data_IF_510230522767
#
_entry.id   IF_510230522767
#
_cell.length_a   1.000
_cell.length_b   1.000
_cell.length_c   1.000
_cell.angle_alpha   90.00
_cell.angle_beta   90.00
_cell.angle_gamma   90.00
#
_symmetry.space_group_name_H-M   'P 1'
#
loop_
_entity.id
_entity.type
_entity.pdbx_description
1 polymer ?
#
# COMPACT_ATOMS: atom_id res chain seq x y z
N UNK A 1 -13.34 -8.93 23.02
CA UNK A 1 -12.29 -8.08 22.09
C UNK A 1 -11.35 -8.50 20.95
N UNK A 2 -10.70 -7.82 20.40
CA UNK A 2 -9.34 -8.63 19.32
C UNK A 2 -8.19 -9.09 19.71
N UNK A 3 -7.93 -8.27 21.23
CA UNK A 3 -6.58 -7.69 21.86
C UNK A 3 -5.47 -7.33 20.95
N UNK A 4 -5.53 -6.63 20.07
CA UNK A 4 -4.40 -5.92 19.70
C UNK A 4 -3.92 -4.66 19.59
N UNK A 5 -2.88 -4.71 19.50
CA UNK A 5 -1.86 -3.17 20.41
C UNK A 5 -2.03 -2.27 19.00
N UNK A 6 -2.39 -1.41 19.16
CA UNK A 6 -2.43 -0.20 18.27
C UNK A 6 -1.24 0.84 18.24
N UNK A 7 -0.46 0.85 16.92
CA UNK A 7 0.31 1.84 16.88
C UNK A 7 -0.36 3.01 16.50
N UNK A 8 0.37 4.27 16.81
CA UNK A 8 -0.25 5.27 16.85
C UNK A 8 0.42 6.67 15.73
N UNK A 9 -0.76 6.81 15.18
CA UNK A 9 -0.82 7.18 13.79
C UNK A 9 -0.49 8.78 13.51
N UNK A 10 -0.06 9.54 13.45
CA UNK A 10 -0.13 10.97 13.29
C UNK A 10 -1.24 11.50 12.06
N UNK A 11 -1.86 12.78 12.21
CA UNK A 11 -2.55 13.51 11.23
C UNK A 11 -1.97 13.39 10.00
N UNK A 12 -2.79 12.87 8.86
CA UNK A 12 -2.29 13.93 7.19
C UNK A 12 -0.89 12.99 7.28
N UNK A 13 -0.40 11.90 7.55
CA UNK A 13 0.91 11.88 7.20
C UNK A 13 0.97 10.25 6.24
N UNK A 14 0.49 10.20 5.27
CA UNK A 14 0.74 9.38 3.70
C UNK A 14 2.25 9.02 3.67
N UNK A 15 3.12 9.72 4.02
CA UNK A 15 4.17 8.90 3.76
C UNK A 15 4.75 8.02 5.03
N UNK A 16 3.72 7.75 5.90
CA UNK A 16 4.24 7.22 7.32
C UNK A 16 3.32 5.76 7.35
N UNK A 17 2.25 5.83 6.67
CA UNK A 17 1.52 4.86 6.25
C UNK A 17 1.83 3.72 4.96
N UNK A 18 2.30 2.48 5.11
CA UNK A 18 3.20 1.53 4.82
C UNK A 18 2.06 1.18 3.13
N UNK A 19 0.69 1.33 3.46
CA UNK A 19 -0.26 1.12 2.24
C UNK A 19 -0.48 2.17 1.54
N UNK A 20 -0.32 3.53 1.85
CA UNK A 20 0.05 4.53 0.63
C UNK A 20 1.12 4.65 -0.02
N UNK A 21 2.52 4.12 0.59
CA UNK A 21 3.47 3.85 -0.47
C UNK A 21 4.00 2.65 -1.08
N UNK A 22 4.02 1.73 -0.40
CA UNK A 22 4.45 0.65 -1.39
C UNK A 22 2.88 0.21 -1.76
N UNK A 23 1.67 -0.05 -1.11
CA UNK A 23 0.57 -0.72 -2.00
C UNK A 23 0.01 -0.19 -2.61
N UNK A 24 -0.47 0.81 -2.50
CA UNK A 24 -1.03 2.17 -3.85
C UNK A 24 -1.02 2.95 -4.81
N UNK A 25 0.55 3.54 -4.63
CA UNK A 25 1.29 3.27 -5.56
C UNK A 25 1.60 2.56 -6.72
N UNK A 26 1.81 1.13 -6.81
CA UNK A 26 2.41 0.28 -7.90
C UNK A 26 0.55 -0.18 -8.23
N UNK A 27 -0.56 -0.04 -7.52
CA UNK A 27 -1.64 -0.08 -8.16
C UNK A 27 -2.43 0.62 -8.87
N UNK A 28 -1.98 1.81 -8.84
CA UNK A 28 -2.35 2.83 -9.39
C UNK A 28 -1.16 3.20 -10.66
N UNK A 29 -0.33 2.66 -10.75
CA UNK A 29 0.27 2.19 -11.91
C UNK A 29 0.03 1.19 -12.75
N UNK A 30 -0.29 0.17 -11.99
CA UNK A 30 -0.84 -0.95 -12.83
C UNK A 30 -2.44 -0.79 -13.50
N UNK A 31 -3.01 0.17 -13.24
CA UNK A 31 -4.49 0.39 -13.36
C UNK A 31 -4.39 1.66 -14.32
N UNK A 32 -3.22 2.20 -14.29
CA UNK A 32 -3.11 3.60 -15.14
C UNK A 32 -3.46 3.93 -16.63
N UNK A 33 -3.41 2.62 -17.23
CA UNK A 33 -3.83 2.57 -18.68
C UNK A 33 -4.95 1.76 -18.93
N UNK A 34 -5.63 1.27 -17.99
CA UNK A 34 -6.20 0.10 -18.02
C UNK A 34 -8.10 1.00 -18.12
N UNK A 35 -8.64 0.66 -19.34
CA UNK A 35 -10.59 1.25 -18.94
C UNK A 35 -11.22 -0.35 -18.59
N UNK A 36 -12.18 0.16 -17.77
CA UNK A 36 -12.64 -0.92 -17.13
C UNK A 36 -14.24 -0.71 -17.17
N UNK A 37 -14.64 -1.15 -18.50
CA UNK A 37 -16.31 -1.47 -18.78
C UNK A 37 -17.29 -1.60 -17.28
N UNK A 38 -16.97 -2.66 -16.76
CA UNK A 38 -17.73 -3.33 -15.23
C UNK A 38 -16.96 -2.99 -14.07
N UNK A 39 -17.32 -2.70 -13.62
CA UNK A 39 -16.91 -3.03 -11.76
C UNK A 39 -16.19 -5.04 -11.02
N UNK A 40 -17.05 -5.78 -12.71
CA UNK A 40 -16.42 -6.91 -12.11
C UNK A 40 -14.80 -7.33 -12.73
N UNK A 41 -14.63 -6.47 -13.71
CA UNK A 41 -13.63 -6.39 -14.25
C UNK A 41 -12.30 -5.76 -13.66
N UNK A 42 -12.63 -4.73 -13.05
CA UNK A 42 -11.58 -4.02 -12.00
C UNK A 42 -11.38 -4.58 -11.25
N UNK A 43 -12.63 -5.34 -10.33
CA UNK A 43 -12.28 -6.19 -9.37
C UNK A 43 -11.63 -7.54 -9.47
N UNK A 44 -11.51 -7.84 -10.70
CA UNK A 44 -10.39 -9.13 -10.77
C UNK A 44 -9.11 -8.71 -11.14
N UNK A 45 -8.91 -7.29 -11.84
CA UNK A 45 -8.02 -6.86 -12.10
C UNK A 45 -7.24 -6.58 -10.87
N UNK A 46 -7.55 -6.14 -10.15
CA UNK A 46 -7.07 -5.96 -8.43
C UNK A 46 -6.82 -7.03 -7.85
N UNK A 47 -7.80 -8.28 -7.79
CA UNK A 47 -7.17 -9.73 -7.58
C UNK A 47 -5.87 -10.04 -8.18
N UNK A 48 -5.81 -10.07 -9.46
CA UNK A 48 -4.42 -10.58 -10.03
C UNK A 48 -3.46 -9.74 -9.89
N UNK A 49 -3.28 -8.91 -9.27
CA UNK A 49 -2.09 -7.85 -9.37
C UNK A 49 -1.70 -8.01 -8.03
N UNK A 50 -3.04 -8.67 -6.59
CA UNK A 50 -1.93 -8.95 -5.67
C UNK A 50 -1.73 -10.23 -5.77
N UNK A 51 -2.67 -11.50 -6.48
CA UNK A 51 -2.03 -12.55 -6.56
C UNK A 51 -0.49 -12.79 -6.91
N UNK A 52 -0.04 -11.83 -8.17
CA UNK A 52 1.17 -11.58 -8.89
C UNK A 52 2.07 -10.94 -7.97
N UNK A 53 1.68 -10.22 -7.34
CA UNK A 53 3.07 -8.82 -6.86
C UNK A 53 2.80 -8.67 -5.60
N UNK A 54 1.74 -9.12 -5.03
CA UNK A 54 1.61 -8.22 -3.39
C UNK A 54 2.64 -9.38 -2.34
N UNK A 55 3.00 -10.77 -2.49
CA UNK A 55 4.02 -10.64 -1.76
C UNK A 55 5.89 -9.88 -1.88
N UNK A 56 5.78 -9.56 -3.08
CA UNK A 56 7.02 -8.68 -3.46
C UNK A 56 7.10 -7.04 -3.38
N UNK A 57 5.77 -6.70 -3.47
CA UNK A 57 5.60 -5.14 -2.74
C UNK A 57 5.77 -5.09 -1.08
N UNK A 58 5.02 -6.26 -0.44
CA UNK A 58 5.43 -5.78 0.78
C UNK A 58 6.64 -6.34 1.36
N UNK A 59 6.99 -7.16 0.62
CA UNK A 59 8.52 -7.33 1.45
C UNK A 59 10.06 -6.20 0.88
N UNK A 60 9.48 -5.65 0.13
CA UNK A 60 10.11 -4.19 -0.42
C UNK A 60 9.73 -3.32 0.04
N UNK A 61 8.85 -3.18 0.63
CA UNK A 61 7.85 -2.00 1.64
C UNK A 61 8.66 -2.47 3.32
N UNK A 62 8.87 -3.39 3.67
CA UNK A 62 9.65 -3.30 5.09
C UNK A 62 10.64 -3.27 5.37
N UNK A 63 11.64 -3.35 3.88
CA UNK A 63 12.94 -2.92 3.91
C UNK A 63 13.29 -1.45 3.71
N UNK A 64 12.44 -1.02 3.10
CA UNK A 64 12.72 0.71 2.79
C UNK A 64 11.57 1.40 3.21
N UNK A 65 12.39 1.82 4.85
CA UNK A 65 11.19 2.67 5.72
C UNK A 65 11.23 4.14 5.02
N UNK A 66 10.13 4.35 5.04
CA UNK A 66 9.76 5.92 4.12
C UNK A 66 10.86 6.68 5.22
N UNK A 67 11.47 8.06 4.08
CA UNK A 67 12.07 9.19 5.21
C UNK A 67 11.82 9.78 5.96
N UNK A 68 10.36 9.97 6.10
CA UNK A 68 9.90 10.44 7.51
C UNK A 68 10.18 9.54 8.54
N UNK A 69 10.85 8.81 8.48
CA UNK A 69 11.00 7.75 9.92
C UNK A 69 12.18 8.30 10.98
N UNK A 70 13.27 8.65 9.68
CA UNK A 70 14.53 9.16 10.35
C UNK A 70 14.50 10.83 10.81
N UNK A 71 13.44 11.63 10.40
CA UNK A 71 13.40 12.90 11.37
C UNK A 71 12.55 12.85 12.40
N UNK A 72 12.36 11.61 13.12
CA UNK A 72 11.49 11.56 14.49
C UNK A 72 12.53 11.43 15.59
N UNK A 73 13.19 11.18 15.41
CA UNK A 73 14.59 11.13 16.63
C UNK A 73 15.38 12.05 16.78
N UNK A 74 14.57 13.51 17.21
CA UNK A 74 15.24 14.81 17.96
C UNK A 74 14.01 14.97 18.94
#
# INVERSE_FOLDING_TARGET
ELNWDTVPHPPYSPDIAPSEYHIFRPIKLFLKEKRFAKYGDLKMAVFDFFDSQFGRVLEEGQRRPTRAIAHSCD
#
